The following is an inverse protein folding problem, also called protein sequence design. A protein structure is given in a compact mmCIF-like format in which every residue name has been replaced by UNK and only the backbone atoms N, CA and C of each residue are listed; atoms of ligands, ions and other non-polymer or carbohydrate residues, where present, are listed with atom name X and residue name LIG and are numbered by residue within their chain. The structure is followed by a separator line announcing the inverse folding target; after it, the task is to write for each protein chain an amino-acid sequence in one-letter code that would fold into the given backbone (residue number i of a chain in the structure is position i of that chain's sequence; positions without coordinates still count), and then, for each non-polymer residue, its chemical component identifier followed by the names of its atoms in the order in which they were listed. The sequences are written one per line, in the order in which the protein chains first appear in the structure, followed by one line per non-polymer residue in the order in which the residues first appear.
data_IF_715440301022
#
_entry.id   IF_715440301022
#
_cell.length_a   1.000
_cell.length_b   1.000
_cell.length_c   1.000
_cell.angle_alpha   90.00
_cell.angle_beta   90.00
_cell.angle_gamma   90.00
#
_symmetry.space_group_name_H-M   'P 1'
#
loop_
_entity.id
_entity.type
_entity.pdbx_description
1 polymer ?
#
# COMPACT_ATOMS: atom_id res chain seq x y z
N UNK A 1 -40.59 -4.05 -18.65
CA UNK A 1 -39.65 -5.21 -18.47
C UNK A 1 -39.21 -5.32 -17.30
N UNK A 2 -39.30 -6.78 -17.35
CA UNK A 2 -38.65 -7.38 -15.63
C UNK A 2 -37.41 -7.52 -16.13
N UNK A 3 -36.74 -7.19 -14.89
CA UNK A 3 -35.14 -7.64 -14.41
C UNK A 3 -34.94 -9.12 -14.73
N UNK A 4 -33.51 -8.67 -15.43
CA UNK A 4 -32.30 -10.26 -15.90
C UNK A 4 -32.45 -11.03 -14.79
N UNK A 5 -33.33 -12.26 -14.59
CA UNK A 5 -33.38 -13.38 -13.36
C UNK A 5 -31.76 -13.82 -13.49
N UNK A 6 -31.04 -13.55 -14.26
CA UNK A 6 -29.43 -14.49 -14.09
C UNK A 6 -28.64 -13.26 -13.37
N UNK A 7 -28.71 -11.86 -14.41
CA UNK A 7 -28.30 -11.06 -13.81
C UNK A 7 -28.49 -10.48 -11.76
N UNK A 8 -29.60 -10.55 -11.85
CA UNK A 8 -29.97 -10.45 -10.36
C UNK A 8 -29.40 -11.24 -9.59
N UNK A 9 -29.29 -12.78 -9.69
CA UNK A 9 -28.96 -13.91 -8.89
C UNK A 9 -27.67 -13.14 -8.81
N UNK A 10 -26.28 -12.94 -10.07
CA UNK A 10 -25.10 -12.73 -10.25
C UNK A 10 -24.76 -11.60 -8.82
N UNK A 11 -25.92 -10.80 -9.17
CA UNK A 11 -25.29 -9.41 -8.11
C UNK A 11 -25.99 -9.87 -6.44
N UNK A 12 -27.28 -11.01 -5.97
CA UNK A 12 -27.31 -11.21 -4.97
C UNK A 12 -26.14 -12.10 -4.25
N UNK A 13 -25.48 -12.85 -4.99
CA UNK A 13 -24.30 -13.49 -4.42
C UNK A 13 -23.06 -12.68 -4.20
N UNK A 14 -22.87 -12.10 -5.94
CA UNK A 14 -21.86 -10.96 -5.36
C UNK A 14 -22.17 -9.93 -3.53
N UNK A 15 -23.44 -9.22 -3.79
CA UNK A 15 -24.13 -8.77 -2.08
C UNK A 15 -23.67 -9.41 -1.35
N UNK A 16 -23.98 -10.92 -0.95
CA UNK A 16 -23.60 -11.69 -0.11
C UNK A 16 -22.12 -11.91 0.30
N UNK A 17 -20.90 -12.07 -1.03
CA UNK A 17 -19.69 -12.05 -0.93
C UNK A 17 -18.78 -10.71 -0.04
N UNK A 18 -19.54 -9.65 -0.98
CA UNK A 18 -19.32 -8.36 0.17
C UNK A 18 -19.78 -8.15 1.72
N UNK A 19 -20.98 -8.73 2.07
CA UNK A 19 -21.60 -9.15 3.63
C UNK A 19 -22.24 -7.69 3.33
N UNK A 20 -22.35 -6.76 2.78
CA UNK A 20 -23.43 -5.63 2.85
C UNK A 20 -23.46 -4.68 1.35
N UNK A 21 -24.63 -4.26 1.44
CA UNK A 21 -25.41 -4.30 0.10
C UNK A 21 -24.78 -2.31 -0.25
N UNK A 22 -24.52 -1.97 1.13
CA UNK A 22 -23.71 -0.52 0.45
C UNK A 22 -22.68 -0.87 0.30
N UNK A 23 -21.81 -2.03 0.51
CA UNK A 23 -20.13 -2.43 0.31
C UNK A 23 -20.15 -2.85 -1.03
N UNK A 24 -21.39 -3.58 -1.43
CA UNK A 24 -21.26 -3.73 -2.98
C UNK A 24 -21.77 -2.72 -3.93
N UNK A 25 -22.65 -1.85 -3.50
CA UNK A 25 -23.14 -0.39 -4.30
C UNK A 25 -21.96 0.35 -4.56
N UNK A 26 -21.06 0.24 -3.54
CA UNK A 26 -19.59 1.34 -3.48
C UNK A 26 -18.72 0.70 -4.50
N UNK A 27 -18.34 -0.41 -4.23
CA UNK A 27 -17.67 -1.35 -5.73
C UNK A 27 -18.09 -1.59 -6.85
N UNK A 28 -19.22 -1.40 -7.16
CA UNK A 28 -19.63 -1.43 -8.32
C UNK A 28 -20.21 0.44 -8.70
N UNK A 29 -19.42 1.06 -7.82
CA UNK A 29 -19.73 2.49 -8.56
C UNK A 29 -21.08 3.03 -8.67
N UNK A 30 -21.96 1.99 -7.87
CA UNK A 30 -23.47 2.50 -8.18
C UNK A 30 -24.19 3.18 -6.54
N UNK A 31 -25.64 3.54 -6.36
CA UNK A 31 -26.05 4.18 -5.16
C UNK A 31 -26.58 2.68 -4.78
N UNK A 32 -26.80 2.71 -3.19
CA UNK A 32 -27.56 1.22 -2.62
C UNK A 32 -29.02 1.41 -3.35
N UNK A 33 -29.51 2.33 -3.28
CA UNK A 33 -30.59 2.45 -4.18
C UNK A 33 -31.33 1.67 -5.00
N UNK A 34 -30.25 1.97 -6.43
CA UNK A 34 -30.13 1.32 -7.45
C UNK A 34 -30.23 -0.28 -7.83
N UNK A 35 -29.53 -0.88 -6.59
CA UNK A 35 -28.92 -2.17 -6.26
C UNK A 35 -30.24 -2.02 -5.89
N UNK A 36 -30.72 -1.97 -4.65
CA UNK A 36 -31.90 -2.64 -4.26
C UNK A 36 -33.17 -2.28 -4.67
N UNK A 37 -33.26 -1.66 -5.84
CA UNK A 37 -34.55 -1.62 -6.39
C UNK A 37 -34.55 -2.32 -7.64
N UNK A 38 -32.90 -2.78 -8.34
CA UNK A 38 -33.11 -3.42 -9.38
C UNK A 38 -33.32 -5.18 -8.63
N UNK A 39 -32.61 -5.47 -7.28
CA UNK A 39 -32.92 -6.34 -6.71
C UNK A 39 -33.98 -6.77 -6.30
N UNK A 40 -35.21 -5.99 -6.31
CA UNK A 40 -36.71 -6.00 -6.01
C UNK A 40 -37.25 -6.19 -6.81
N UNK A 41 -36.95 -5.78 -8.53
CA UNK A 41 -37.97 -5.49 -9.14
C UNK A 41 -38.73 -4.27 -9.81
N UNK A 42 -38.29 -3.10 -9.06
CA UNK A 42 -38.83 -2.03 -8.75
C UNK A 42 -37.87 -0.76 -9.88
N UNK A 43 -37.15 -1.50 -10.62
CA UNK A 43 -35.83 -0.14 -11.18
C UNK A 43 -36.64 0.18 -11.55
N UNK A 44 -36.77 1.74 -11.68
CA UNK A 44 -37.61 2.56 -12.48
C UNK A 44 -36.78 3.59 -13.64
N UNK A 45 -35.54 3.35 -13.63
CA UNK A 45 -34.06 3.92 -14.37
C UNK A 45 -34.29 3.07 -15.81
N UNK A 46 -33.51 3.42 -17.02
CA UNK A 46 -33.32 2.81 -17.73
C UNK A 46 -32.30 0.85 -17.30
N UNK A 47 -33.48 0.38 -17.33
CA UNK A 47 -33.20 -1.31 -17.18
C UNK A 47 -32.11 -1.94 -17.89
N UNK A 48 -32.14 -1.81 -19.62
CA UNK A 48 -31.09 -2.22 -20.14
C UNK A 48 -29.62 -1.35 -20.03
N UNK A 49 -29.68 -0.20 -19.96
CA UNK A 49 -28.49 0.49 -19.51
C UNK A 49 -27.65 -0.36 -17.95
N UNK A 50 -28.39 -0.65 -16.94
CA UNK A 50 -28.02 -1.06 -16.02
C UNK A 50 -27.58 -2.53 -16.24
N UNK A 51 -28.27 -3.16 -16.85
CA UNK A 51 -28.22 -4.33 -17.42
C UNK A 51 -26.74 -4.97 -18.07
N UNK A 52 -26.58 -4.13 -18.84
CA UNK A 52 -24.82 -4.21 -20.17
C UNK A 52 -23.92 -3.84 -18.87
N UNK A 53 -23.87 -2.74 -17.98
CA UNK A 53 -23.32 -2.43 -17.18
C UNK A 53 -22.96 -3.19 -16.16
N UNK A 54 -24.05 -4.04 -15.58
CA UNK A 54 -23.71 -5.31 -14.84
C UNK A 54 -22.88 -6.57 -15.39
N UNK A 55 -23.57 -6.64 -16.40
CA UNK A 55 -22.46 -7.44 -17.38
C UNK A 55 -20.94 -7.44 -17.65
N UNK A 56 -21.16 -6.21 -17.72
CA UNK A 56 -19.39 -6.01 -18.06
C UNK A 56 -18.75 -5.62 -16.66
N UNK A 57 -19.52 -5.52 -15.71
CA UNK A 57 -18.55 -5.33 -14.33
C UNK A 57 -18.52 -6.92 -13.90
N UNK A 58 -19.45 -7.85 -14.10
CA UNK A 58 -18.70 -9.45 -13.79
C UNK A 58 -18.17 -10.25 -14.87
N UNK A 59 -18.30 -10.03 -16.20
CA UNK A 59 -17.09 -10.47 -16.97
C UNK A 59 -15.85 -10.09 -16.76
N UNK A 60 -15.46 -8.59 -16.51
CA UNK A 60 -14.57 -8.27 -15.91
C UNK A 60 -14.19 -9.05 -14.38
N UNK A 61 -14.97 -8.90 -13.84
CA UNK A 61 -14.24 -9.79 -12.58
C UNK A 61 -14.37 -11.17 -12.54
N UNK A 62 -14.51 -11.81 -13.31
CA UNK A 62 -14.79 -13.40 -13.99
C UNK A 62 -13.64 -13.96 -14.80
N UNK A 63 -13.38 -12.82 -15.71
CA UNK A 63 -11.98 -12.58 -15.97
C UNK A 63 -11.02 -11.97 -15.31
N UNK A 64 -10.77 -11.17 -14.47
CA UNK A 64 -10.10 -11.32 -13.28
C UNK A 64 -9.65 -12.17 -12.61
N UNK A 65 -10.82 -13.39 -11.87
CA UNK A 65 -10.77 -13.91 -11.08
C UNK A 65 -10.09 -15.12 -11.90
N UNK A 66 -10.51 -15.36 -12.85
CA UNK A 66 -9.21 -16.29 -14.41
C UNK A 66 -7.93 -16.31 -14.03
N UNK A 67 -7.36 -15.31 -13.55
CA UNK A 67 -5.95 -14.89 -13.30
C UNK A 67 -5.63 -15.79 -12.15
N UNK A 68 -4.99 -16.47 -12.69
CA UNK A 68 -4.16 -17.84 -12.02
C UNK A 68 -3.83 -16.67 -10.71
N UNK A 69 -3.11 -15.94 -11.20
CA UNK A 69 -2.15 -14.76 -10.54
C UNK A 69 -2.67 -14.14 -9.33
N UNK A 70 -3.99 -14.06 -9.18
CA UNK A 70 -4.73 -13.14 -8.21
C UNK A 70 -4.81 -13.65 -6.90
N UNK A 71 -4.72 -15.16 -6.47
CA UNK A 71 -4.64 -15.50 -5.47
C UNK A 71 -3.64 -15.48 -4.74
N UNK A 72 -2.41 -15.01 -5.12
CA UNK A 72 -1.07 -15.60 -4.67
C UNK A 72 -0.34 -13.85 -4.27
N UNK A 73 -0.75 -13.15 -4.66
CA UNK A 73 -0.05 -11.38 -4.33
C UNK A 73 -0.76 -10.91 -2.98
N UNK A 74 -1.98 -11.04 -2.38
CA UNK A 74 -2.56 -10.28 -1.08
C UNK A 74 -2.12 -10.95 0.19
N UNK A 75 -1.42 -11.68 0.71
CA UNK A 75 -1.08 -12.05 2.11
C UNK A 75 0.01 -11.31 2.40
N UNK A 76 0.22 -10.86 3.31
CA UNK A 76 1.70 -10.70 3.78
C UNK A 76 2.13 -11.46 3.98
N UNK A 77 3.89 -11.78 3.47
CA UNK A 77 4.61 -12.10 3.70
C UNK A 77 5.89 -11.90 4.63
N UNK A 78 6.29 -12.28 6.01
CA UNK A 78 7.57 -11.61 6.40
C UNK A 78 8.41 -11.84 5.62
N UNK A 79 9.42 -11.15 4.84
CA UNK A 79 10.40 -10.86 4.50
C UNK A 79 11.77 -10.14 5.45
N UNK A 80 12.48 -10.94 5.17
CA UNK A 80 13.75 -10.16 6.40
C UNK A 80 13.85 -8.33 6.14
N UNK A 81 13.78 -8.11 4.76
CA UNK A 81 13.52 -6.69 5.04
C UNK A 81 12.19 -6.19 5.30
N UNK A 82 11.37 -6.59 5.05
CA UNK A 82 9.45 -6.45 5.37
C UNK A 82 9.41 -6.27 7.61
N UNK A 83 10.25 -7.30 7.58
CA UNK A 83 10.37 -7.26 9.02
C UNK A 83 11.04 -6.69 9.85
N UNK A 84 12.20 -6.17 9.28
CA UNK A 84 13.37 -4.88 9.67
C UNK A 84 12.49 -3.62 9.68
N UNK A 85 11.39 -3.42 9.05
CA UNK A 85 10.46 -2.44 8.55
C UNK A 85 9.65 -2.40 9.78
N UNK A 86 9.26 -3.12 9.88
CA UNK A 86 7.87 -3.46 10.98
C UNK A 86 8.68 -3.24 12.49
N UNK A 87 9.81 -3.53 12.56
CA UNK A 87 10.90 -3.38 13.87
C UNK A 87 11.02 -1.63 14.30
N UNK A 88 11.58 -1.32 13.01
CA UNK A 88 11.85 0.00 13.44
C UNK A 88 10.25 1.01 13.49
N UNK A 89 9.18 -0.04 13.11
CA UNK A 89 7.79 1.44 13.53
C UNK A 89 7.71 0.79 14.67
N UNK A 90 7.87 -0.22 15.35
CA UNK A 90 7.79 -0.55 16.12
C UNK A 90 8.40 -0.43 17.58
N UNK A 91 9.77 0.11 17.35
CA UNK A 91 10.38 0.78 18.18
C UNK A 91 9.88 2.22 18.38
N UNK A 92 9.93 2.84 17.08
CA UNK A 92 9.37 4.24 16.81
C UNK A 92 7.80 4.41 17.65
N UNK A 93 7.32 3.75 17.48
CA UNK A 93 5.81 3.61 18.51
C UNK A 93 6.16 3.52 19.94
N UNK A 94 7.16 2.39 20.29
CA UNK A 94 7.16 2.07 21.64
C UNK A 94 7.84 3.46 22.59
N UNK A 95 8.89 3.75 21.79
CA UNK A 95 10.03 4.95 22.26
C UNK A 95 9.30 5.95 22.05
N UNK A 96 9.01 6.60 21.31
CA UNK A 96 8.29 7.87 20.50
C UNK A 96 10.01 8.35 19.63
N UNK A 97 9.56 9.34 19.03
CA UNK A 97 10.14 9.89 18.39
C UNK A 97 10.45 9.74 17.04
N UNK A 98 11.37 10.27 16.02
CA UNK A 98 11.59 10.51 14.90
C UNK A 98 12.18 9.36 14.40
N UNK A 99 11.53 8.58 13.44
CA UNK A 99 12.62 7.25 13.18
C UNK A 99 12.30 8.02 11.32
N UNK A 100 13.51 7.26 10.39
CA UNK A 100 13.98 7.44 8.80
C UNK A 100 13.84 5.48 8.85
N UNK A 101 12.69 5.80 7.78
CA UNK A 101 13.44 4.22 7.04
C UNK A 101 13.12 4.21 5.16
N UNK A 102 14.30 4.42 4.85
CA UNK A 102 14.86 4.81 3.44
C UNK A 102 14.45 3.24 2.24
N UNK A 103 14.92 2.73 1.31
CA UNK A 103 15.51 2.30 0.44
C UNK A 103 14.73 2.09 -0.64
N UNK A 104 15.50 1.10 -1.34
CA UNK A 104 14.96 1.36 -3.39
C UNK A 104 13.38 0.73 -3.29
N UNK A 105 13.09 1.03 -4.30
CA UNK A 105 11.31 0.91 -4.51
C UNK A 105 11.14 -0.39 -4.64
N UNK A 106 10.35 -1.09 -4.52
CA UNK A 106 9.69 -2.74 -4.63
C UNK A 106 9.94 -3.58 -3.47
N UNK A 107 10.57 -3.52 -2.44
CA UNK A 107 11.26 -4.32 -1.59
C UNK A 107 10.35 -4.48 -0.50
N UNK A 108 9.33 -3.93 -0.45
CA UNK A 108 7.94 -4.52 0.64
C UNK A 108 7.83 -3.41 1.71
N UNK A 109 8.10 -2.01 2.11
CA UNK A 109 7.81 -1.41 2.54
C UNK A 109 6.81 -0.72 3.10
N UNK A 110 6.12 -0.37 2.23
CA UNK A 110 4.49 -0.52 2.17
C UNK A 110 3.75 -1.51 2.40
N UNK A 111 4.32 -2.73 2.19
CA UNK A 111 3.62 -4.03 2.64
C UNK A 111 3.74 -4.11 4.41
N UNK A 112 5.19 -3.73 4.68
CA UNK A 112 4.61 -3.89 6.16
C UNK A 112 4.29 -2.94 6.90
N UNK A 113 4.17 -1.53 6.47
CA UNK A 113 3.83 -0.62 7.38
C UNK A 113 1.92 -0.38 7.31
N UNK A 114 1.51 -1.43 6.34
CA UNK A 114 0.18 -1.66 6.11
C UNK A 114 0.50 -2.52 6.89
N UNK A 115 0.91 -3.86 7.35
CA UNK A 115 0.48 -5.01 8.07
C UNK A 115 0.83 -4.33 9.45
N UNK A 116 1.59 -3.62 10.21
CA UNK A 116 1.65 -3.10 11.12
C UNK A 116 0.57 -1.85 11.38
N UNK A 117 -0.12 -1.23 10.45
CA UNK A 117 -1.60 -0.60 10.51
C UNK A 117 -2.98 -1.28 10.69
N UNK A 118 -2.40 -2.77 10.39
CA UNK A 118 -3.75 -4.01 10.66
C UNK A 118 -3.50 -3.94 11.97
N UNK A 119 -2.04 -4.38 12.21
CA UNK A 119 -1.62 -5.07 13.14
C UNK A 119 -1.85 -4.30 14.70
N UNK A 120 -1.63 -2.81 14.67
CA UNK A 120 -2.39 -1.95 15.66
C UNK A 120 -2.98 -0.97 15.13
N UNK A 121 -4.01 -0.84 14.57
CA UNK A 121 -5.17 -0.05 14.32
C UNK A 121 -5.87 0.54 15.15
N UNK A 122 -5.56 0.65 16.18
CA UNK A 122 -5.94 1.74 17.50
C UNK A 122 -5.18 2.99 18.03
N UNK A 123 -3.92 2.24 17.50
CA UNK A 123 -2.49 3.73 18.20
C UNK A 123 -1.99 4.25 16.41
N UNK A 124 -2.26 3.38 15.37
CA UNK A 124 -1.57 4.04 14.16
C UNK A 124 -2.09 4.46 13.55
N UNK A 125 -1.59 5.65 13.03
CA UNK A 125 -2.09 6.73 12.00
C UNK A 125 -1.26 6.48 10.48
N UNK A 126 -1.62 5.26 9.42
CA UNK A 126 -0.92 4.96 8.08
C UNK A 126 -1.65 6.38 7.41
N UNK A 127 -0.24 7.17 6.48
CA UNK A 127 -0.69 8.27 5.00
C UNK A 127 0.05 7.54 4.37
N UNK A 128 -0.42 7.48 3.05
CA UNK A 128 0.37 7.41 1.74
C UNK A 128 0.25 8.89 0.99
N UNK A 129 1.45 9.30 1.05
CA UNK A 129 2.08 10.78 0.17
C UNK A 129 1.87 10.87 -0.91
N UNK A 130 1.14 11.99 -1.72
CA UNK A 130 1.78 11.98 -3.09
C UNK A 130 2.18 12.84 -3.53
N UNK A 131 2.41 13.41 -4.65
CA UNK A 131 2.57 14.43 -5.24
C UNK A 131 1.33 15.28 -5.51
N UNK A 132 0.96 15.38 -4.89
CA UNK A 132 -0.58 16.34 -5.15
C UNK A 132 -0.78 16.57 -3.88
N UNK A 133 -0.48 16.44 -2.79
CA UNK A 133 -0.49 16.42 -1.27
C UNK A 133 0.87 17.04 -0.47
N UNK A 134 1.34 17.51 -1.64
CA UNK A 134 2.94 18.28 -1.26
C UNK A 134 2.78 19.33 -0.17
N UNK A 135 1.70 20.49 -0.21
CA UNK A 135 1.46 21.46 0.67
C UNK A 135 1.40 21.06 2.30
N UNK A 136 1.36 21.56 3.08
CA UNK A 136 1.18 21.75 4.37
C UNK A 136 -0.66 21.26 4.67
N UNK A 137 -1.02 22.19 4.38
CA UNK A 137 -2.92 22.48 3.70
C UNK A 137 -3.27 20.76 3.82
N UNK A 138 -2.78 20.82 2.51
CA UNK A 138 -3.01 18.84 1.84
C UNK A 138 -2.60 17.76 2.68
N UNK A 139 -1.49 18.59 3.14
CA UNK A 139 -1.21 17.00 4.21
C UNK A 139 -1.92 16.92 5.62
N UNK A 140 -2.27 18.27 6.21
CA UNK A 140 -3.06 17.98 7.34
C UNK A 140 -4.29 17.97 7.50
N UNK A 141 -5.21 18.17 6.24
CA UNK A 141 -6.09 17.60 5.89
C UNK A 141 -6.21 16.13 5.30
N UNK A 142 -5.44 15.44 4.86
CA UNK A 142 -5.11 14.50 4.57
C UNK A 142 -5.36 13.53 5.87
N UNK A 143 -4.49 14.05 6.90
CA UNK A 143 -4.36 13.62 8.55
C UNK A 143 -6.12 13.63 9.26
N UNK A 144 -6.66 14.32 8.97
CA UNK A 144 -8.00 15.11 9.61
C UNK A 144 -8.89 14.25 9.16
N UNK A 145 -8.49 13.54 7.90
CA UNK A 145 -9.41 12.94 7.16
C UNK A 145 -9.34 11.63 7.36
N UNK A 146 -7.96 11.38 7.58
CA UNK A 146 -7.75 9.76 8.02
C UNK A 146 -8.18 9.81 9.78
N UNK A 147 -8.47 10.41 10.44
CA UNK A 147 -8.64 10.85 11.56
C UNK A 147 -9.95 10.71 12.14
N UNK A 148 -10.70 10.99 11.25
CA UNK A 148 -11.82 11.63 10.50
C UNK A 148 -12.71 13.06 11.87
N UNK A 149 -11.20 13.65 11.97
CA UNK A 149 -11.22 14.89 12.51
C UNK A 149 -11.93 15.94 11.62
N UNK A 150 -12.61 17.29 11.35
CA UNK A 150 -12.84 17.79 11.26
C UNK A 150 -11.98 19.13 10.67
N UNK A 151 -11.67 18.96 9.36
CA UNK A 151 -10.99 19.76 8.89
C UNK A 151 -11.32 21.13 8.93
N UNK A 152 -10.32 22.64 8.99
CA UNK A 152 -10.90 23.84 9.22
C UNK A 152 -9.24 24.72 8.65
N UNK A 153 -9.42 26.02 9.19
CA UNK A 153 -8.02 26.26 9.12
C UNK A 153 -6.74 25.67 9.71
N UNK A 154 -5.85 26.27 8.90
CA UNK A 154 -4.26 25.44 9.08
C UNK A 154 -4.00 25.15 10.84
N UNK A 155 -3.82 26.25 11.36
CA UNK A 155 -3.35 25.97 13.06
C UNK A 155 -4.82 25.71 13.67
N UNK A 156 -5.97 25.39 13.57
CA UNK A 156 -6.75 25.04 13.88
C UNK A 156 -6.86 23.18 13.51
N UNK A 157 -6.45 22.79 12.23
CA UNK A 157 -6.13 21.45 11.79
C UNK A 157 -5.09 21.05 12.75
N UNK A 158 -4.14 21.80 13.19
CA UNK A 158 -2.61 21.67 13.71
C UNK A 158 -3.03 21.03 15.42
N UNK A 159 -3.73 22.15 15.82
CA UNK A 159 -4.27 21.67 16.84
C UNK A 159 -4.97 20.87 17.55
N UNK A 160 -5.97 20.22 16.70
CA UNK A 160 -7.09 19.63 16.47
C UNK A 160 -6.20 17.93 16.50
N UNK A 161 -5.11 17.94 15.82
CA UNK A 161 -4.74 16.90 15.36
C UNK A 161 -3.72 16.75 16.23
N UNK A 162 -2.72 17.54 16.99
CA UNK A 162 -1.91 17.93 18.27
C UNK A 162 -2.52 17.02 19.26
N UNK A 163 -3.85 17.51 19.91
CA UNK A 163 -4.76 16.97 20.55
C UNK A 163 -5.30 15.25 21.07
N UNK A 164 -5.54 15.08 19.38
CA UNK A 164 -5.59 13.93 18.90
C UNK A 164 -4.20 12.82 19.07
N UNK A 165 -3.23 13.26 19.36
CA UNK A 165 -1.93 12.74 19.32
C UNK A 165 -2.04 12.46 21.13
N UNK A 166 -2.39 12.98 21.71
CA UNK A 166 -2.53 12.97 23.19
C UNK A 166 -2.66 11.42 23.77
N UNK A 167 -2.30 11.25 24.79
CA UNK A 167 -3.13 9.99 25.64
C UNK A 167 -1.77 8.90 25.54
N UNK A 168 -2.58 7.71 25.15
CA UNK A 168 -1.64 6.67 24.77
C UNK A 168 -0.68 6.69 23.48
N UNK A 169 0.47 5.91 23.48
CA UNK A 169 1.62 5.96 22.69
C UNK A 169 0.91 5.85 21.08
N UNK A 170 1.18 6.57 20.42
CA UNK A 170 0.68 6.45 18.98
C UNK A 170 1.90 6.52 18.39
N UNK A 171 1.87 5.78 17.14
CA UNK A 171 2.78 6.42 16.10
C UNK A 171 2.25 6.19 14.45
N UNK A 172 2.54 7.38 14.29
CA UNK A 172 2.33 8.43 12.42
C UNK A 172 3.21 7.54 11.38
N UNK A 173 2.72 7.07 10.58
CA UNK A 173 3.31 6.43 9.52
C UNK A 173 3.28 6.66 8.22
N UNK A 174 4.42 7.88 7.50
CA UNK A 174 3.98 8.09 6.38
C UNK A 174 4.72 7.66 5.26
N UNK A 175 4.24 7.14 4.51
CA UNK A 175 4.61 6.36 3.01
C UNK A 175 5.07 7.22 2.05
N UNK A 176 5.77 6.77 1.34
CA UNK A 176 5.85 7.51 -0.03
C UNK A 176 6.35 9.29 0.52
N UNK A 177 7.32 8.95 1.92
CA UNK A 177 7.41 10.54 2.26
C UNK A 177 8.39 11.31 1.52
N UNK A 178 9.14 10.93 0.57
CA UNK A 178 10.14 11.89 -0.51
C UNK A 178 8.97 12.76 -1.02
N UNK A 179 7.91 12.73 -1.36
CA UNK A 179 6.80 13.75 -1.82
C UNK A 179 6.91 15.05 -0.56
N UNK A 180 7.11 15.22 0.60
CA UNK A 180 6.92 15.83 1.20
C UNK A 180 7.98 17.21 0.92
N UNK A 181 7.69 18.45 1.04
CA UNK A 181 8.25 19.25 0.99
C UNK A 181 9.32 19.56 2.61
N UNK A 182 10.21 20.07 2.28
CA UNK A 182 10.84 20.49 3.90
C UNK A 182 9.86 21.04 5.18
N UNK A 183 8.91 21.84 4.58
CA UNK A 183 8.19 22.83 5.26
C UNK A 183 7.28 21.99 6.00
N UNK A 184 6.54 21.06 5.53
CA UNK A 184 5.58 19.89 5.87
C UNK A 184 6.33 19.07 6.80
N UNK A 185 7.82 18.54 6.61
CA UNK A 185 8.40 17.66 7.41
C UNK A 185 9.00 18.48 8.70
N UNK A 186 9.22 19.57 8.81
CA UNK A 186 9.65 20.45 10.13
C UNK A 186 7.93 20.30 10.52
N UNK A 187 6.89 20.88 10.21
CA UNK A 187 5.66 20.60 10.59
C UNK A 187 5.37 19.67 11.33
N UNK A 188 5.49 18.39 10.55
CA UNK A 188 5.06 16.93 11.42
C UNK A 188 6.55 17.08 12.34
N UNK A 189 7.41 17.09 12.64
CA UNK A 189 8.35 17.11 13.53
C UNK A 189 7.87 17.95 14.69
N UNK A 190 6.84 19.17 14.68
CA UNK A 190 6.67 19.90 15.70
C UNK A 190 5.87 19.03 16.29
N UNK A 191 4.88 17.97 15.54
CA UNK A 191 4.26 16.98 16.48
C UNK A 191 4.92 16.34 17.94
N UNK A 192 6.17 15.88 17.34
CA UNK A 192 7.04 15.22 18.13
C UNK A 192 7.48 16.42 19.30
N UNK A 193 8.07 17.41 18.77
CA UNK A 193 8.28 18.34 19.97
C UNK A 193 7.30 18.79 20.95
N UNK A 194 5.73 18.54 20.18
CA UNK A 194 4.77 18.89 21.62
C UNK A 194 4.23 17.83 22.27
N UNK A 195 4.75 16.44 21.66
CA UNK A 195 4.48 15.68 22.15
C UNK A 195 5.76 14.32 22.20
N UNK A 196 6.67 14.14 23.03
CA UNK A 196 7.79 13.36 23.15
C UNK A 196 7.23 11.77 22.92
N UNK A 197 5.87 10.93 23.72
CA UNK A 197 5.57 9.71 23.21
C UNK A 197 4.93 9.51 22.05
N UNK A 198 4.69 10.59 20.80
CA UNK A 198 4.12 10.15 19.38
C UNK A 198 5.50 9.89 19.00
N UNK A 199 5.42 8.29 18.34
CA UNK A 199 6.33 7.78 17.35
C UNK A 199 5.90 8.73 15.67
N UNK A 200 7.10 9.27 14.75
CA UNK A 200 6.46 9.62 13.41
C UNK A 200 7.62 8.48 12.70
N UNK A 201 7.39 8.18 11.94
CA UNK A 201 7.87 7.12 10.98
C UNK A 201 7.80 7.64 9.55
N UNK A 202 9.17 8.39 9.28
CA UNK A 202 9.09 8.79 7.75
C UNK A 202 9.55 7.11 6.72
N UNK A 203 8.82 6.94 5.95
CA UNK A 203 8.93 5.78 4.82
C UNK A 203 8.69 6.14 3.90
N UNK A 204 10.07 6.06 2.85
CA UNK A 204 10.10 6.41 1.19
C UNK A 204 11.22 6.07 0.31
N UNK A 205 11.78 6.43 -0.79
CA UNK A 205 13.19 5.92 -1.40
C UNK A 205 14.28 6.97 -0.75
N UNK A 206 15.24 6.41 -1.23
CA UNK A 206 16.61 6.77 -0.79
C UNK A 206 16.99 8.16 -1.13
N UNK A 207 16.06 8.63 -1.83
CA UNK A 207 16.28 9.92 -2.45
C UNK A 207 15.45 11.25 -0.82
N UNK A 208 14.83 10.52 -0.09
CA UNK A 208 14.18 10.99 0.59
C UNK A 208 15.61 11.82 1.92
N UNK A 209 16.58 10.55 1.92
CA UNK A 209 17.67 11.05 2.41
C UNK A 209 19.03 11.53 2.11
N UNK A 210 18.98 11.49 0.93
CA UNK A 210 20.55 11.56 -0.36
C UNK A 210 20.28 12.89 -0.64
N UNK A 211 19.17 13.36 -0.87
CA UNK A 211 19.46 14.43 -1.91
C UNK A 211 20.23 15.02 -1.77
N UNK A 212 21.23 15.40 -2.57
CA UNK A 212 22.54 16.18 -3.45
C UNK A 212 22.23 17.34 -3.14
N UNK A 213 21.67 18.34 -2.65
CA UNK A 213 21.43 19.78 -2.77
C UNK A 213 20.85 20.89 -1.75
N UNK A 214 20.46 21.98 -1.76
CA UNK A 214 19.73 22.53 -0.79
C UNK A 214 18.59 22.23 0.26
N UNK A 215 18.35 20.74 -0.02
CA UNK A 215 17.50 19.88 0.81
C UNK A 215 18.23 19.50 2.44
N UNK A 216 19.80 19.46 1.76
CA UNK A 216 20.81 18.39 3.07
C UNK A 216 20.98 19.16 3.96
N UNK A 217 20.77 20.44 4.25
CA UNK A 217 20.82 20.92 5.79
C UNK A 217 19.53 20.99 6.43
N UNK A 218 18.23 21.11 5.99
CA UNK A 218 16.88 21.08 6.64
C UNK A 218 17.36 19.73 6.89
N UNK A 219 17.08 18.29 6.19
CA UNK A 219 17.33 16.70 6.40
C UNK A 219 18.66 16.38 7.46
N UNK A 220 19.16 17.02 7.25
CA UNK A 220 20.52 17.35 8.58
C UNK A 220 20.37 17.69 9.50
N UNK A 221 19.66 18.58 9.83
CA UNK A 221 18.36 19.50 11.11
C UNK A 221 17.44 18.17 11.65
N UNK A 222 16.85 17.72 10.80
CA UNK A 222 16.33 16.18 10.86
C UNK A 222 16.88 15.10 11.18
N UNK A 223 17.49 15.00 10.33
CA UNK A 223 18.78 13.44 11.10
C UNK A 223 19.15 13.94 12.40
N UNK A 224 19.59 14.65 12.93
CA UNK A 224 19.90 14.88 14.05
C UNK A 224 19.45 14.50 15.30
N UNK A 225 17.80 14.78 14.97
CA UNK A 225 17.00 14.80 15.89
C UNK A 225 16.00 13.62 15.80
N UNK A 226 16.39 12.96 14.69
CA UNK A 226 16.37 11.29 14.35
C UNK A 226 16.95 10.57 14.98
N UNK A 227 16.08 9.06 15.57
CA UNK A 227 16.57 8.86 16.70
C UNK A 227 17.30 7.35 16.02
N UNK A 228 16.57 6.52 14.68
CA UNK A 228 17.19 5.92 13.70
C UNK A 228 16.85 6.39 12.12
N UNK A 229 17.89 6.36 11.65
CA UNK A 229 18.04 5.99 9.91
C UNK A 229 18.48 4.65 9.62
N UNK A 230 17.57 4.18 8.44
CA UNK A 230 17.66 2.82 8.02
C UNK A 230 17.94 3.00 6.99
N UNK A 231 19.03 2.43 5.90
CA UNK A 231 18.84 2.31 4.41
C UNK A 231 19.12 1.12 3.89
N UNK A 232 17.59 0.33 3.11
CA UNK A 232 17.47 -0.91 2.65
C UNK A 232 18.03 -1.08 1.22
N UNK A 233 18.30 -1.86 0.59
CA UNK A 233 19.07 -1.93 -0.85
C UNK A 233 18.49 -2.87 -0.75
N UNK A 234 17.87 -2.87 -2.40
CA UNK A 234 17.46 -4.35 -3.34
C UNK A 234 18.67 -6.00 -3.15
N UNK A 235 20.37 -5.52 -3.11
CA UNK A 235 21.11 -6.35 -2.97
C UNK A 235 20.77 -7.21 -1.45
N UNK A 236 20.40 -6.68 0.02
CA UNK A 236 20.05 -6.74 0.94
C UNK A 236 19.12 -7.97 0.66
N UNK A 237 18.06 -8.72 -0.15
CA UNK A 237 17.34 -9.51 -0.25
C UNK A 237 17.92 -10.58 -0.06
N UNK A 238 17.42 -11.81 0.58
CA UNK A 238 18.17 -12.97 0.99
C UNK A 238 17.40 -13.86 -0.15
N UNK A 239 17.81 -15.42 -0.22
CA UNK A 239 17.47 -16.07 -0.91
C UNK A 239 15.81 -16.79 -0.20
N UNK A 240 16.25 -16.91 0.82
CA UNK A 240 15.05 -17.35 1.57
C UNK A 240 14.19 -16.46 1.56
N UNK A 241 14.13 -15.07 1.39
CA UNK A 241 12.84 -14.39 1.37
C UNK A 241 12.06 -14.69 0.14
N UNK A 242 13.06 -14.91 -1.45
CA UNK A 242 12.81 -15.51 -2.62
C UNK A 242 11.53 -17.12 -1.96
N UNK A 243 12.03 -17.81 -1.37
CA UNK A 243 11.65 -19.09 -1.36
C UNK A 243 10.23 -19.02 -0.26
N UNK A 244 10.06 -17.73 0.17
CA UNK A 244 8.78 -17.56 1.24
C UNK A 244 7.79 -16.77 0.28
N UNK A 245 8.10 -15.71 -0.72
CA UNK A 245 7.20 -15.39 -1.31
C UNK A 245 6.88 -16.26 -2.34
N UNK A 246 8.08 -17.23 -3.21
CA UNK A 246 7.45 -17.87 -4.50
C UNK A 246 7.38 -19.48 -4.18
N UNK A 247 6.97 -19.63 -2.96
CA UNK A 247 6.83 -21.28 -2.48
C UNK A 247 6.82 -22.46 -3.82
N UNK A 248 5.97 -22.19 -4.70
CA UNK A 248 5.94 -22.93 -5.89
C UNK A 248 7.38 -23.23 -7.00
N UNK A 249 8.01 -22.22 -6.38
CA UNK A 249 9.46 -22.58 -7.49
C UNK A 249 10.93 -23.02 -6.25
N UNK A 250 10.42 -23.08 -4.91
CA UNK A 250 11.31 -23.36 -3.81
C UNK A 250 12.57 -24.57 -3.91
N UNK A 251 11.98 -25.53 -4.72
CA UNK A 251 12.46 -27.08 -5.60
C UNK A 251 13.15 -26.67 -6.46
N UNK A 252 13.21 -25.76 -7.34
CA UNK A 252 14.30 -25.22 -8.35
C UNK A 252 15.01 -24.24 -8.79
N UNK A 253 16.13 -24.43 -7.89
CA UNK A 253 17.66 -23.75 -7.40
C UNK A 253 17.68 -22.37 -8.31
N UNK A 254 17.81 -23.40 -9.92
CA UNK A 254 17.57 -21.69 -10.64
C UNK A 254 16.71 -21.02 -11.00
N UNK A 255 15.46 -21.74 -10.53
CA UNK A 255 14.22 -20.26 -10.60
C UNK A 255 14.57 -19.38 -10.08
N UNK A 256 14.68 -20.28 -8.32
CA UNK A 256 15.18 -19.47 -7.30
C UNK A 256 15.92 -18.31 -7.52
N UNK A 257 17.34 -18.75 -7.96
CA UNK A 257 18.57 -17.81 -8.16
C UNK A 257 17.86 -17.06 -9.15
N UNK A 258 17.28 -16.96 -10.27
CA UNK A 258 16.86 -16.20 -11.36
C UNK A 258 15.90 -14.95 -10.44
N UNK A 259 14.93 -15.49 -9.84
CA UNK A 259 13.77 -14.62 -9.21
C UNK A 259 14.62 -13.59 -7.98
N UNK A 260 15.92 -14.24 -7.87
CA UNK A 260 16.36 -13.36 -6.56
C UNK A 260 17.40 -12.45 -7.55
N UNK A 261 18.17 -12.27 -8.42
CA UNK A 261 18.54 -11.98 -9.56
C UNK A 261 17.77 -10.53 -10.28
N UNK A 262 16.99 -11.10 -10.17
CA UNK A 262 15.31 -9.80 -10.68
C UNK A 262 15.02 -9.11 -9.64
N UNK A 263 14.84 -9.59 -8.45
CA UNK A 263 14.69 -8.95 -7.12
C UNK A 263 16.00 -8.26 -6.77
N UNK A 264 17.33 -8.44 -7.11
CA UNK A 264 18.45 -7.64 -6.74
C UNK A 264 18.53 -6.59 -7.59
N UNK A 265 17.89 -6.28 -8.69
CA UNK A 265 18.18 -5.19 -9.94
C UNK A 265 16.95 -4.13 -9.10
N UNK A 266 17.04 -2.66 -10.35
CA UNK A 266 16.56 -1.99 -9.58
C UNK A 266 14.50 -2.12 -9.91
N UNK A 267 14.42 -3.57 -10.03
CA UNK A 267 12.30 -3.85 -9.91
C UNK A 267 12.26 -4.03 -8.97
N UNK A 268 13.13 -4.95 -7.97
CA UNK A 268 12.85 -5.09 -6.56
C UNK A 268 11.84 -6.38 -6.67
N UNK A 269 11.93 -6.92 -5.63
CA UNK A 269 10.58 -7.60 -5.42
C UNK A 269 8.94 -7.64 -6.41
N UNK A 270 9.24 -6.68 -6.28
CA UNK A 270 7.57 -6.05 -7.22
C UNK A 270 7.84 -6.77 -8.60
N UNK A 271 8.81 -6.63 -9.32
CA UNK A 271 9.51 -7.01 -10.77
C UNK A 271 9.51 -8.22 -10.46
N UNK A 272 10.35 -9.41 -9.68
CA UNK A 272 10.26 -10.83 -9.63
C UNK A 272 8.58 -10.98 -9.50
N UNK A 273 7.61 -10.73 -8.88
CA UNK A 273 6.32 -11.33 -8.43
C UNK A 273 5.61 -10.83 -10.06
N UNK A 274 5.92 -9.67 -10.71
CA UNK A 274 4.79 -9.57 -11.95
C UNK A 274 5.69 -10.59 -12.67
N UNK A 275 7.19 -11.32 -12.76
CA UNK A 275 7.78 -12.31 -13.88
C UNK A 275 6.60 -13.71 -13.34
N UNK A 276 6.78 -13.79 -12.55
CA UNK A 276 6.65 -15.08 -11.45
C UNK A 276 4.86 -15.03 -11.58
N UNK A 277 4.29 -13.92 -11.47
CA UNK A 277 2.78 -13.90 -12.17
C UNK A 277 2.18 -14.43 -13.59
N UNK A 278 3.19 -13.29 -14.16
CA UNK A 278 3.16 -13.70 -15.70
C UNK A 278 3.31 -15.04 -15.97
N UNK A 279 4.57 -16.38 -15.05
CA UNK A 279 4.54 -17.11 -15.71
C UNK A 279 3.52 -18.14 -15.07
N UNK A 280 2.75 -18.00 -14.00
CA UNK A 280 1.87 -18.74 -13.67
C UNK A 280 1.28 -18.53 -14.66
N UNK A 281 0.62 -17.43 -15.07
CA UNK A 281 -0.81 -17.15 -16.09
C UNK A 281 -0.75 -17.95 -17.32
N UNK A 282 1.02 -17.45 -17.42
CA UNK A 282 1.12 -18.65 -18.85
C UNK A 282 1.49 -20.35 -18.52
N UNK A 283 0.99 -20.45 -17.76
CA UNK A 283 1.22 -22.14 -16.90
C UNK A 283 2.53 -22.73 -17.01
N UNK A 284 3.39 -21.82 -16.92
CA UNK A 284 4.71 -22.29 -17.11
C UNK A 284 6.14 -21.74 -16.14
N UNK A 285 6.05 -22.46 -14.69
CA UNK A 285 7.02 -21.69 -13.90
C UNK A 285 8.21 -22.22 -13.50
N UNK A 286 9.08 -22.84 -14.54
CA UNK A 286 9.77 -23.44 -14.81
C UNK A 286 10.93 -21.89 -15.08
N UNK A 287 12.28 -22.34 -14.34
CA UNK A 287 13.43 -21.30 -14.92
C UNK A 287 13.55 -20.84 -16.95
N UNK A 288 13.23 -21.76 -17.31
CA UNK A 288 13.43 -21.13 -18.75
C UNK A 288 11.65 -20.16 -19.02
N UNK A 289 10.57 -20.75 -19.01
CA UNK A 289 9.81 -19.95 -18.50
C UNK A 289 9.96 -18.45 -18.15
N UNK A 290 10.26 -18.33 -16.71
CA UNK A 290 10.59 -17.00 -15.67
C UNK A 290 11.43 -16.59 -16.82
N UNK A 291 12.41 -16.91 -17.55
CA UNK A 291 13.58 -16.07 -18.28
C UNK A 291 12.82 -15.75 -19.64
N UNK A 292 11.59 -16.55 -20.21
CA UNK A 292 10.86 -15.91 -21.50
C UNK A 292 9.86 -15.12 -20.79
N UNK A 293 9.59 -14.78 -19.63
CA UNK A 293 8.59 -13.65 -19.04
C UNK A 293 9.94 -12.41 -18.98
N UNK A 294 10.74 -12.95 -18.56
CA UNK A 294 11.39 -11.32 -18.16
C UNK A 294 12.13 -10.60 -19.67
N UNK A 295 12.48 -11.69 -20.44
CA UNK A 295 12.56 -11.13 -21.74
C UNK A 295 11.77 -10.23 -22.43
N UNK A 296 10.31 -10.69 -22.60
CA UNK A 296 8.85 -10.53 -23.36
C UNK A 296 8.62 -9.35 -22.54
N UNK A 297 9.01 -8.84 -20.83
CA UNK A 297 8.82 -7.96 -20.12
C UNK A 297 10.36 -6.70 -20.61
N UNK A 298 10.88 -7.08 -20.77
CA UNK A 298 12.30 -6.51 -21.57
C UNK A 298 13.01 -5.61 -20.06
N UNK A 299 13.20 -6.79 -19.00
CA UNK A 299 13.90 -6.41 -17.91
C UNK A 299 15.62 -6.68 -18.64
N UNK A 300 16.17 -5.64 -17.35
CA UNK A 300 17.65 -5.67 -18.01
C UNK A 300 18.01 -6.66 -17.04
N UNK A 301 17.85 -7.63 -16.75
CA UNK A 301 18.64 -8.51 -16.03
C UNK A 301 19.60 -9.37 -16.13
N UNK A 302 20.09 -9.50 -17.72
CA UNK A 302 20.53 -10.08 -18.47
C UNK A 302 21.36 -9.40 -18.25
#
# INVERSE_FOLDING_TARGET
MSANPELQRKLRSYVKECGSQNKAAALIGKSTAAISTYLSNSYAGNLEKFESYLEEVFKNKEAAENLKSATAQNEYKPTTISESVYETIRLCHLKGGLAIECGDAGIGKTMACKKYAEDYSASTIYVTVNPCLVTLSAFLKLLCRTQKITAGRKDEMWLRLADSFEGERKVLIIDEAQHLPIKTIEAIRAFFDSNQQLGICLVGNIETVTNTGKSKEAFAQIRNRTKLTEIRHTTSIKKSDIELLFPAVKDDERAVNFLLGVSRSEQGIRGASNVFCNAVDNGNITYEGLIAMAKAMKLKVF
#
